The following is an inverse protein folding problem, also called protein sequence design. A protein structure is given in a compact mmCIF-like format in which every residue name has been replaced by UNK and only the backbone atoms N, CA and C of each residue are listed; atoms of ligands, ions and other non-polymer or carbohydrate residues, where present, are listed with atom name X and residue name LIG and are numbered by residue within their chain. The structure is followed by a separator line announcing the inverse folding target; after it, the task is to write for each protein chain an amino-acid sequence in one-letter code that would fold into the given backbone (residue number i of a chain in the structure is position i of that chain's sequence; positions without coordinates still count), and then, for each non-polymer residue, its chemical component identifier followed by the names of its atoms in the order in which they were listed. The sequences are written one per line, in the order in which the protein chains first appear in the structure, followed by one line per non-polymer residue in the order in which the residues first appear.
data_IF_699301011444
#
_entry.id   IF_699301011444
#
_cell.length_a   1.000
_cell.length_b   1.000
_cell.length_c   1.000
_cell.angle_alpha   90.00
_cell.angle_beta   90.00
_cell.angle_gamma   90.00
#
_symmetry.space_group_name_H-M   'P 1'
#
loop_
_entity.id
_entity.type
_entity.pdbx_description
1 polymer ?
#
# COMPACT_ATOMS: atom_id res chain seq x y z
N UNK A 1 -20.81 1.75 19.66
CA UNK A 1 -21.74 3.10 18.72
C UNK A 1 -21.29 3.99 19.88
N UNK A 2 -21.33 4.68 20.94
CA UNK A 2 -21.85 6.07 21.66
C UNK A 2 -20.66 6.69 21.62
N UNK A 3 -19.46 6.22 21.52
CA UNK A 3 -17.64 6.48 21.64
C UNK A 3 -17.46 7.10 20.42
N UNK A 4 -18.03 6.59 19.40
CA UNK A 4 -17.10 7.01 17.89
C UNK A 4 -18.01 8.16 17.55
N UNK A 5 -19.58 8.13 18.05
CA UNK A 5 -20.69 9.11 17.03
C UNK A 5 -20.67 10.71 18.52
N UNK A 6 -19.84 10.00 19.22
CA UNK A 6 -19.41 11.26 20.38
C UNK A 6 -17.95 12.22 19.89
N UNK A 7 -17.39 11.58 19.34
CA UNK A 7 -16.23 12.35 18.51
C UNK A 7 -16.34 13.13 17.18
N UNK A 8 -16.89 12.78 16.36
CA UNK A 8 -17.01 13.10 14.87
C UNK A 8 -18.51 14.00 14.79
N UNK A 9 -19.64 13.90 15.77
CA UNK A 9 -20.73 14.13 15.39
C UNK A 9 -21.28 14.88 16.61
N UNK A 10 -20.95 16.48 16.90
CA UNK A 10 -21.15 16.95 18.30
C UNK A 10 -23.03 17.12 18.50
N UNK A 11 -23.36 17.49 17.22
CA UNK A 11 -24.69 17.49 16.82
C UNK A 11 -25.62 16.47 15.88
N UNK A 12 -26.51 15.53 16.61
CA UNK A 12 -27.23 14.91 15.77
C UNK A 12 -28.34 15.37 14.66
N UNK A 13 -29.05 16.93 14.44
CA UNK A 13 -29.52 17.18 13.90
C UNK A 13 -28.54 17.54 12.18
N UNK A 14 -27.58 17.60 12.75
CA UNK A 14 -26.80 17.81 11.47
C UNK A 14 -27.30 16.66 10.40
N UNK A 15 -27.36 15.20 10.84
CA UNK A 15 -27.46 14.14 9.89
C UNK A 15 -29.12 14.65 9.41
N UNK A 16 -29.89 15.19 10.33
CA UNK A 16 -31.10 15.00 9.42
C UNK A 16 -31.62 16.17 8.49
N UNK A 17 -30.40 17.09 8.44
CA UNK A 17 -30.11 17.83 6.76
C UNK A 17 -29.44 17.39 5.54
N UNK A 18 -29.05 16.48 5.86
CA UNK A 18 -28.28 15.41 4.87
C UNK A 18 -29.19 14.79 3.67
N UNK A 19 -28.97 15.29 2.81
CA UNK A 19 -29.50 14.55 1.02
C UNK A 19 -28.30 13.36 1.11
N UNK A 20 -28.79 12.25 0.94
CA UNK A 20 -27.60 11.49 -0.14
C UNK A 20 -28.20 10.55 -1.07
N UNK A 21 -27.22 10.07 -1.95
CA UNK A 21 -27.32 9.34 -2.94
C UNK A 21 -26.01 8.22 -2.63
N UNK A 22 -26.53 7.06 -3.16
CA UNK A 22 -25.45 6.07 -3.40
C UNK A 22 -25.10 5.29 -4.67
N UNK A 23 -23.79 4.88 -5.35
CA UNK A 23 -23.82 3.93 -6.33
C UNK A 23 -23.53 2.66 -5.73
N UNK A 24 -24.07 1.37 -5.81
CA UNK A 24 -23.20 0.14 -5.33
C UNK A 24 -23.05 -0.29 -6.19
N UNK A 25 -21.74 -0.84 -6.29
CA UNK A 25 -20.51 -1.54 -7.88
C UNK A 25 -20.39 -3.38 -6.95
N UNK A 26 -20.73 -3.95 -7.82
CA UNK A 26 -21.21 -5.54 -7.09
C UNK A 26 -21.43 -6.70 -8.55
N UNK A 27 -20.80 -7.79 -8.51
CA UNK A 27 -21.43 -8.79 -9.26
C UNK A 27 -22.54 -9.26 -8.91
N UNK A 28 -23.06 -9.74 -9.85
CA UNK A 28 -24.17 -11.15 -9.76
C UNK A 28 -24.45 -12.43 -10.56
N UNK A 29 -24.75 -13.11 -10.33
CA UNK A 29 -24.34 -14.70 -11.00
C UNK A 29 -26.11 -14.66 -11.72
N UNK A 30 -27.20 -13.86 -11.03
CA UNK A 30 -28.64 -13.79 -11.56
C UNK A 30 -28.55 -13.36 -12.89
N UNK A 31 -29.29 -13.87 -13.83
CA UNK A 31 -29.79 -13.21 -14.87
C UNK A 31 -30.21 -11.39 -14.57
N UNK A 32 -29.63 -10.66 -15.28
CA UNK A 32 -30.06 -9.01 -15.13
C UNK A 32 -31.60 -8.69 -14.84
N UNK A 33 -32.02 -9.48 -15.43
CA UNK A 33 -33.73 -9.36 -15.38
C UNK A 33 -34.34 -10.07 -14.23
N UNK A 34 -33.74 -11.10 -13.36
CA UNK A 34 -34.63 -11.45 -11.96
C UNK A 34 -33.94 -10.71 -11.56
N UNK A 35 -32.50 -10.26 -11.58
CA UNK A 35 -32.37 -9.21 -10.45
C UNK A 35 -33.10 -7.38 -10.33
N UNK A 36 -33.13 -7.35 -11.36
CA UNK A 36 -34.21 -6.32 -11.80
C UNK A 36 -35.41 -6.33 -10.89
N UNK A 37 -35.85 -7.83 -11.24
CA UNK A 37 -37.65 -7.91 -10.53
C UNK A 37 -37.44 -8.05 -9.59
N UNK A 38 -36.10 -8.21 -8.97
CA UNK A 38 -36.05 -8.98 -7.20
C UNK A 38 -35.70 -7.47 -6.78
N UNK A 39 -35.15 -6.56 -6.82
CA UNK A 39 -34.67 -5.24 -6.59
C UNK A 39 -36.25 -4.60 -6.59
N UNK A 40 -36.88 -4.21 -7.34
CA UNK A 40 -38.51 -4.06 -7.73
C UNK A 40 -39.03 -4.34 -6.65
N UNK A 41 -39.66 -6.00 -6.05
CA UNK A 41 -40.35 -6.47 -5.41
C UNK A 41 -40.06 -5.85 -3.87
N UNK A 42 -38.25 -5.78 -3.65
CA UNK A 42 -37.82 -5.94 -2.11
C UNK A 42 -37.80 -4.19 -2.01
N UNK A 43 -37.49 -3.59 -2.81
CA UNK A 43 -37.75 -2.06 -2.29
C UNK A 43 -39.03 -1.22 -2.65
N UNK A 44 -39.69 -1.86 -3.33
CA UNK A 44 -41.05 -0.69 -3.68
C UNK A 44 -41.70 -0.26 -2.29
N UNK A 45 -41.88 0.91 -2.68
CA UNK A 45 -42.67 1.62 -3.72
C UNK A 45 -41.62 1.92 -4.65
N UNK A 46 -40.36 2.06 -4.29
CA UNK A 46 -39.38 2.69 -5.20
C UNK A 46 -39.09 1.60 -6.46
N UNK A 47 -39.06 2.31 -7.46
CA UNK A 47 -39.12 1.52 -8.96
C UNK A 47 -37.58 1.51 -9.75
N UNK A 48 -36.78 0.32 -9.45
CA UNK A 48 -35.64 0.35 -10.27
C UNK A 48 -35.31 0.12 -11.96
N UNK A 49 -35.09 0.69 -12.25
CA UNK A 49 -35.27 0.66 -13.64
C UNK A 49 -34.05 0.25 -14.61
N UNK A 50 -34.22 -0.79 -15.09
CA UNK A 50 -32.89 -1.73 -15.83
C UNK A 50 -32.52 -0.58 -16.92
N UNK A 51 -30.72 -0.35 -17.08
CA UNK A 51 -30.46 0.13 -18.22
C UNK A 51 -29.50 -1.10 -19.06
N UNK A 52 -29.20 -0.62 -20.50
CA UNK A 52 -28.37 -1.41 -21.23
C UNK A 52 -27.13 -1.16 -21.51
N UNK A 53 -27.09 0.47 -20.75
CA UNK A 53 -25.89 1.43 -21.45
C UNK A 53 -25.08 1.42 -20.36
N UNK A 54 -24.16 1.87 -20.25
CA UNK A 54 -23.06 2.26 -19.34
C UNK A 54 -23.10 3.89 -19.40
N UNK A 55 -23.41 4.58 -18.21
CA UNK A 55 -23.96 6.01 -18.24
C UNK A 55 -24.94 6.69 -19.53
N UNK A 56 -26.43 5.94 -18.56
CA UNK A 56 -27.37 6.26 -19.14
C UNK A 56 -28.04 7.66 -18.69
N UNK A 57 -28.49 8.24 -19.64
CA UNK A 57 -29.32 9.36 -19.26
C UNK A 57 -30.26 9.81 -18.80
N UNK A 58 -30.56 8.57 -17.92
CA UNK A 58 -32.00 8.66 -16.98
C UNK A 58 -31.61 9.49 -15.88
N UNK A 59 -32.32 10.74 -15.47
CA UNK A 59 -32.17 10.86 -13.81
C UNK A 59 -32.68 10.27 -12.95
N UNK A 60 -32.32 10.14 -11.81
CA UNK A 60 -32.51 9.56 -10.51
C UNK A 60 -33.58 10.78 -9.67
N UNK A 61 -34.24 9.82 -8.66
CA UNK A 61 -34.70 10.64 -7.87
C UNK A 61 -35.48 9.80 -6.39
N UNK A 62 -35.98 10.41 -5.43
CA UNK A 62 -36.50 9.44 -4.19
C UNK A 62 -36.95 8.24 -4.58
N UNK A 63 -37.84 7.64 -5.55
CA UNK A 63 -39.10 7.02 -6.47
C UNK A 63 -38.10 6.32 -7.15
N UNK A 64 -37.35 6.80 -8.20
CA UNK A 64 -36.75 6.38 -9.21
C UNK A 64 -35.28 5.74 -9.71
N UNK A 65 -34.89 4.90 -8.91
CA UNK A 65 -33.29 4.15 -9.03
C UNK A 65 -33.39 3.43 -10.17
N UNK A 66 -31.89 3.61 -10.80
CA UNK A 66 -31.02 2.54 -11.94
C UNK A 66 -30.16 1.61 -12.11
N UNK A 67 -30.22 1.00 -11.96
CA UNK A 67 -29.22 -0.21 -12.65
C UNK A 67 -28.61 -0.46 -14.16
N UNK A 68 -27.80 -0.22 -14.02
CA UNK A 68 -26.71 -0.13 -15.20
C UNK A 68 -25.22 -1.04 -15.47
N UNK A 69 -24.62 -1.87 -16.40
CA UNK A 69 -23.54 -2.26 -16.38
C UNK A 69 -22.81 -1.42 -15.68
N UNK A 70 -21.41 -1.83 -15.67
CA UNK A 70 -20.15 -1.43 -14.83
C UNK A 70 -19.69 -1.95 -15.74
N UNK A 71 -18.66 -1.25 -16.96
CA UNK A 71 -17.60 -1.69 -17.90
C UNK A 71 -16.10 -1.06 -16.79
N UNK A 72 -16.01 -1.14 -15.54
CA UNK A 72 -14.75 -0.92 -14.52
C UNK A 72 -13.89 -2.40 -14.67
N UNK A 73 -14.73 -2.96 -13.85
CA UNK A 73 -14.98 -4.18 -13.23
C UNK A 73 -15.07 -5.36 -14.23
N UNK A 74 -15.24 -5.34 -15.37
CA UNK A 74 -15.45 -6.06 -16.07
C UNK A 74 -16.75 -7.07 -16.50
N UNK A 75 -16.76 -8.01 -17.25
CA UNK A 75 -18.39 -8.34 -17.28
C UNK A 75 -18.67 -8.93 -15.98
N UNK A 76 -20.04 -8.92 -16.20
CA UNK A 76 -21.42 -9.32 -15.28
C UNK A 76 -21.05 -8.25 -13.73
N UNK A 77 -20.25 -7.03 -14.22
CA UNK A 77 -20.62 -5.99 -12.92
C UNK A 77 -21.31 -5.24 -12.94
N UNK A 78 -22.55 -4.67 -12.12
CA UNK A 78 -23.51 -3.72 -12.27
C UNK A 78 -23.62 -2.80 -10.88
N UNK A 79 -23.81 -1.48 -11.49
CA UNK A 79 -24.01 0.13 -10.85
C UNK A 79 -25.23 -0.14 -10.44
N UNK A 80 -26.01 -0.44 -8.93
CA UNK A 80 -27.23 0.15 -8.65
C UNK A 80 -27.13 1.86 -8.15
N UNK A 81 -28.03 3.00 -8.74
CA UNK A 81 -27.36 4.08 -8.78
C UNK A 81 -29.18 4.34 -8.09
N UNK A 82 -28.95 5.05 -6.46
CA UNK A 82 -30.15 6.07 -6.16
C UNK A 82 -30.01 7.43 -6.26
N UNK A 83 -31.39 7.49 -6.14
CA UNK A 83 -31.60 8.90 -6.46
C UNK A 83 -31.39 9.78 -4.55
N UNK A 84 -31.36 11.14 -4.78
CA UNK A 84 -30.96 11.95 -3.39
C UNK A 84 -32.22 11.83 -2.58
N UNK A 85 -31.92 11.32 -1.41
CA UNK A 85 -33.15 10.90 -0.17
C UNK A 85 -33.03 11.96 0.79
N UNK A 86 -33.44 12.26 1.47
CA UNK A 86 -33.64 12.57 3.05
C UNK A 86 -32.76 11.65 3.96
N UNK A 87 -31.89 11.67 5.00
CA UNK A 87 -31.09 10.91 5.64
C UNK A 87 -31.28 9.68 6.25
N UNK A 88 -32.97 10.32 6.80
CA UNK A 88 -33.61 8.64 7.46
C UNK A 88 -33.93 7.72 6.44
N UNK A 89 -34.46 8.11 5.19
CA UNK A 89 -34.96 7.00 3.77
C UNK A 89 -33.55 6.70 3.43
N UNK A 90 -33.08 7.31 3.27
CA UNK A 90 -31.15 7.22 2.82
C UNK A 90 -30.66 6.08 3.39
N UNK A 91 -31.14 5.92 4.95
CA UNK A 91 -30.12 5.24 5.97
C UNK A 91 -31.16 3.52 5.62
N UNK A 92 -32.28 3.63 5.71
CA UNK A 92 -33.62 2.78 5.61
C UNK A 92 -33.25 1.69 4.18
N UNK A 93 -33.01 2.70 3.19
CA UNK A 93 -32.98 1.92 2.05
C UNK A 93 -31.34 1.38 1.63
N UNK A 94 -30.47 1.84 2.46
CA UNK A 94 -29.21 1.28 2.39
C UNK A 94 -29.02 0.12 3.38
N UNK A 95 -29.69 0.14 4.44
CA UNK A 95 -29.82 -1.18 4.99
C UNK A 95 -30.55 -2.43 3.99
N UNK A 96 -31.78 -1.96 3.41
CA UNK A 96 -32.66 -2.74 2.69
C UNK A 96 -31.50 -3.39 1.34
N UNK A 97 -31.11 -2.30 0.73
CA UNK A 97 -29.77 -2.73 -0.34
C UNK A 97 -28.96 -3.96 -0.14
N UNK A 98 -27.94 -3.25 1.53
CA UNK A 98 -27.39 -4.31 1.48
C UNK A 98 -27.67 -5.62 2.25
N UNK A 99 -29.18 -6.23 2.48
CA UNK A 99 -29.47 -7.12 3.05
C UNK A 99 -29.55 -7.94 1.48
N UNK A 100 -29.89 -7.11 0.55
CA UNK A 100 -30.09 -7.59 -0.39
C UNK A 100 -28.71 -8.17 -1.61
N UNK A 101 -27.92 -7.33 -1.47
CA UNK A 101 -26.28 -8.01 -1.98
C UNK A 101 -26.15 -8.75 -0.89
N UNK A 102 -26.15 -8.95 0.32
CA UNK A 102 -25.54 -9.95 0.76
C UNK A 102 -26.46 -11.80 0.47
N UNK A 103 -27.58 -11.92 -0.02
CA UNK A 103 -27.87 -12.97 -0.41
C UNK A 103 -27.86 -13.24 -2.19
N UNK A 104 -27.37 -11.95 -3.07
CA UNK A 104 -27.83 -12.44 -4.37
C UNK A 104 -26.81 -11.66 -5.25
N UNK A 105 -25.39 -10.77 -4.42
CA UNK A 105 -24.57 -10.31 -5.08
C UNK A 105 -22.96 -10.74 -4.35
N UNK A 106 -22.11 -10.77 -5.31
CA UNK A 106 -20.57 -10.58 -4.99
C UNK A 106 -20.03 -10.10 -4.81
N UNK A 107 -19.30 -9.49 -4.09
CA UNK A 107 -18.60 -7.93 -4.70
C UNK A 107 -16.84 -8.58 -4.25
N UNK A 108 -15.84 -7.44 -4.69
CA UNK A 108 -14.65 -8.00 -4.73
C UNK A 108 -13.67 -6.59 -4.60
N UNK A 109 -12.24 -6.67 -4.33
CA UNK A 109 -11.69 -5.66 -4.02
C UNK A 109 -11.52 -4.40 -5.28
N UNK A 110 -12.46 -4.88 -6.86
CA UNK A 110 -12.96 -3.19 -7.40
C UNK A 110 -14.10 -2.94 -7.20
N UNK A 111 -14.75 -3.55 -6.44
CA UNK A 111 -16.45 -3.31 -5.82
C UNK A 111 -16.27 -2.36 -4.98
N UNK A 112 -17.07 -1.16 -5.23
CA UNK A 112 -17.38 -0.19 -4.55
C UNK A 112 -19.16 0.13 -3.73
N UNK A 113 -18.77 1.16 -2.89
CA UNK A 113 -19.93 1.94 -2.60
C UNK A 113 -19.67 3.48 -2.91
N UNK A 114 -19.80 4.68 -3.78
CA UNK A 114 -19.72 6.02 -3.74
C UNK A 114 -20.98 6.57 -2.73
N UNK A 115 -20.95 7.47 -1.63
CA UNK A 115 -21.62 8.08 -1.26
C UNK A 115 -21.11 9.38 -1.99
N UNK A 116 -23.01 10.00 -1.87
CA UNK A 116 -23.06 11.65 -2.30
C UNK A 116 -23.88 12.15 -1.24
N UNK A 117 -23.23 13.39 -1.00
CA UNK A 117 -23.81 13.90 0.12
C UNK A 117 -23.59 15.52 -0.05
N UNK A 118 -25.31 15.76 -0.12
CA UNK A 118 -25.43 17.14 0.00
C UNK A 118 -26.18 17.91 1.03
N UNK A 119 -27.00 19.17 1.41
CA UNK A 119 -27.72 19.62 2.65
C UNK A 119 -28.58 20.37 1.43
N UNK A 120 -28.99 20.35 0.24
CA UNK A 120 -29.58 21.16 -0.46
C UNK A 120 -30.87 20.05 -1.22
N UNK A 121 -32.02 20.10 -0.83
CA UNK A 121 -32.86 19.12 -1.69
C UNK A 121 -33.33 19.32 -2.89
N UNK A 122 -32.73 20.86 -3.52
CA UNK A 122 -33.48 21.25 -4.53
C UNK A 122 -32.21 21.47 -5.75
N UNK A 123 -30.73 21.65 -4.92
CA UNK A 123 -29.60 21.78 -5.45
C UNK A 123 -29.24 23.14 -6.05
N UNK A 124 -30.45 23.78 -5.42
CA UNK A 124 -30.48 25.37 -5.47
C UNK A 124 -29.82 26.37 -4.53
N UNK A 125 -29.83 25.83 -3.40
CA UNK A 125 -29.31 26.09 -2.33
C UNK A 125 -27.40 25.68 -2.60
N UNK A 126 -26.83 26.94 -2.76
CA UNK A 126 -25.20 27.16 -2.61
C UNK A 126 -24.44 26.37 -1.90
N UNK A 127 -24.94 25.62 -0.47
CA UNK A 127 -24.46 25.42 0.54
C UNK A 127 -22.89 25.08 0.44
N UNK A 128 -22.91 24.11 -0.29
CA UNK A 128 -21.61 23.89 -0.48
C UNK A 128 -20.24 24.56 -1.51
N UNK A 129 -20.88 25.45 -1.93
CA UNK A 129 -20.28 26.57 -2.38
C UNK A 129 -19.60 27.59 -1.32
N UNK A 130 -19.83 27.11 -0.24
CA UNK A 130 -18.81 27.98 0.79
C UNK A 130 -18.60 26.75 1.54
N UNK A 131 -17.80 25.82 1.12
CA UNK A 131 -17.05 24.29 1.27
C UNK A 131 -15.57 24.67 1.70
N UNK A 132 -14.70 24.69 2.69
CA UNK A 132 -13.29 24.84 2.73
C UNK A 132 -12.75 23.68 2.51
N UNK A 133 -12.73 22.90 1.04
CA UNK A 133 -12.05 21.87 0.73
C UNK A 133 -10.96 21.42 1.67
N UNK A 134 -9.68 22.23 1.55
CA UNK A 134 -8.52 22.42 2.83
C UNK A 134 -8.70 21.38 3.75
N UNK A 135 -9.94 22.03 4.44
CA UNK A 135 -10.32 21.39 5.64
C UNK A 135 -10.82 20.20 5.77
N UNK A 136 -11.60 19.71 4.69
CA UNK A 136 -12.13 18.30 4.25
C UNK A 136 -11.24 17.60 4.15
N UNK A 137 -9.84 17.94 2.94
CA UNK A 137 -8.81 17.31 3.10
C UNK A 137 -8.21 17.06 4.63
N UNK A 138 -7.65 17.81 5.21
CA UNK A 138 -6.93 17.97 6.57
C UNK A 138 -7.70 17.04 7.67
N UNK A 139 -9.06 17.10 7.46
CA UNK A 139 -9.94 16.31 8.78
C UNK A 139 -10.32 15.18 7.87
N UNK A 140 -10.13 14.85 7.02
CA UNK A 140 -10.34 13.40 6.30
C UNK A 140 -9.60 12.29 7.24
N UNK A 141 -10.28 11.19 8.37
CA UNK A 141 -9.56 10.20 9.11
C UNK A 141 -9.60 9.05 8.00
N UNK A 142 -8.49 9.27 7.22
CA UNK A 142 -8.21 7.85 6.09
C UNK A 142 -7.96 6.76 6.86
N UNK A 143 -7.03 6.63 8.32
CA UNK A 143 -6.70 5.47 8.74
C UNK A 143 -8.17 4.81 9.36
N UNK A 144 -8.97 5.71 9.79
CA UNK A 144 -10.54 5.35 9.86
C UNK A 144 -11.23 4.20 8.82
N UNK A 145 -11.15 4.99 7.94
CA UNK A 145 -11.48 4.22 6.63
C UNK A 145 -10.89 3.31 6.25
N UNK A 146 -9.66 2.93 5.75
CA UNK A 146 -8.56 1.94 5.98
C UNK A 146 -9.26 1.13 6.86
N UNK A 147 -8.84 1.07 8.01
CA UNK A 147 -9.21 -0.37 9.38
C UNK A 147 -10.37 -0.92 8.80
N UNK A 148 -11.39 -0.39 8.24
CA UNK A 148 -12.56 -0.71 7.81
C UNK A 148 -12.52 -1.51 6.43
N UNK A 149 -11.78 -0.90 5.63
CA UNK A 149 -11.54 -0.76 4.19
C UNK A 149 -10.09 -1.17 3.93
N UNK A 150 -8.83 -2.38 4.16
CA UNK A 150 -7.68 -1.95 4.06
C UNK A 150 -7.13 -1.84 2.62
N UNK A 151 -8.03 -2.73 1.63
CA UNK A 151 -7.85 -2.35 0.04
C UNK A 151 -7.86 -1.37 -0.53
N UNK A 152 -9.05 -0.06 0.15
CA UNK A 152 -9.26 1.45 -0.39
C UNK A 152 -7.76 2.06 -0.38
N UNK A 153 -6.91 1.48 0.83
CA UNK A 153 -5.32 2.65 0.52
C UNK A 153 -4.85 2.28 -0.02
N UNK A 154 -4.15 1.40 -1.45
CA UNK A 154 -3.75 1.50 -2.21
C UNK A 154 -4.51 1.50 -3.45
N UNK A 155 -5.79 1.43 -3.75
CA UNK A 155 -6.88 1.55 -4.89
C UNK A 155 -6.48 3.03 -5.54
N UNK A 156 -6.23 2.50 -6.98
CA UNK A 156 -6.33 3.66 -7.96
C UNK A 156 -7.61 4.80 -8.20
N UNK A 157 -8.79 4.39 -7.61
CA UNK A 157 -10.11 5.08 -7.87
C UNK A 157 -10.51 5.60 -6.41
N UNK A 158 -9.54 5.33 -5.75
CA UNK A 158 -10.19 6.30 -4.43
C UNK A 158 -8.42 6.59 -3.69
N UNK A 159 -7.94 7.17 -4.49
CA UNK A 159 -6.29 7.97 -3.90
C UNK A 159 -6.75 8.54 -2.78
N UNK A 160 -5.41 8.64 -1.52
CA UNK A 160 -5.83 9.22 -0.51
C UNK A 160 -6.12 11.06 -0.90
N UNK A 161 -6.83 11.69 -0.08
CA UNK A 161 -7.23 12.75 -0.68
C UNK A 161 -6.38 13.87 0.15
N UNK A 162 -5.23 13.60 0.71
CA UNK A 162 -3.90 14.67 1.21
C UNK A 162 -2.99 14.59 0.09
N UNK A 163 -3.36 13.40 -0.89
CA UNK A 163 -2.37 14.06 -2.20
C UNK A 163 -2.83 15.15 -3.27
N UNK A 164 -4.11 15.74 -2.70
CA UNK A 164 -4.68 16.54 -3.44
C UNK A 164 -3.55 18.16 -2.75
N UNK A 165 -3.07 17.81 -1.57
CA UNK A 165 -2.15 19.14 -1.09
C UNK A 165 -1.18 19.44 -2.00
N UNK A 166 -0.87 20.46 -2.53
CA UNK A 166 0.42 21.01 -3.54
C UNK A 166 1.03 20.92 -2.55
N UNK A 167 2.49 20.63 -2.78
CA UNK A 167 3.32 20.52 -1.90
C UNK A 167 5.04 21.34 -2.99
N UNK A 168 4.86 20.72 -4.43
CA UNK A 168 5.79 20.68 -5.33
C UNK A 168 5.76 22.73 -5.73
N UNK A 169 6.82 23.22 -6.08
CA UNK A 169 7.30 24.54 -6.27
C UNK A 169 7.29 25.43 -4.91
N UNK A 170 6.50 24.98 -4.00
CA UNK A 170 7.18 25.82 -2.27
C UNK A 170 8.64 25.30 -2.37
N UNK A 171 9.04 26.31 -1.77
CA UNK A 171 10.52 26.80 -1.43
C UNK A 171 10.88 26.48 0.53
N UNK A 172 9.36 27.13 1.10
CA UNK A 172 9.42 27.76 1.89
C UNK A 172 7.81 27.15 2.63
N UNK A 173 8.00 26.36 4.01
CA UNK A 173 6.49 25.77 4.43
C UNK A 173 5.48 27.03 4.70
N UNK A 174 5.88 28.00 5.35
CA UNK A 174 5.63 29.32 5.66
C UNK A 174 4.66 29.71 4.34
N UNK A 175 4.96 29.55 3.28
CA UNK A 175 4.67 30.42 1.70
C UNK A 175 3.60 29.75 1.31
N UNK A 176 3.50 28.29 1.10
CA UNK A 176 2.81 27.05 0.90
C UNK A 176 1.71 26.79 1.78
N UNK A 177 1.62 27.44 3.21
CA UNK A 177 0.60 27.31 4.44
C UNK A 177 -0.17 28.76 3.78
N UNK A 178 0.29 30.05 3.61
CA UNK A 178 -0.43 31.35 3.51
C UNK A 178 -0.63 31.15 2.01
N UNK A 179 -0.70 30.56 1.02
CA UNK A 179 -1.63 30.52 -0.19
C UNK A 179 -2.32 29.38 -0.19
N UNK A 180 -2.51 28.33 0.81
CA UNK A 180 -3.19 27.40 0.50
C UNK A 180 -4.14 27.70 1.58
N UNK A 181 -4.39 28.20 2.23
CA UNK A 181 -4.97 28.70 3.02
C UNK A 181 -6.07 29.55 2.59
N UNK A 182 -5.54 30.56 1.72
CA UNK A 182 -6.23 31.33 1.12
C UNK A 182 -7.33 31.28 -0.26
N UNK A 183 -6.49 29.51 -1.37
CA UNK A 183 -6.94 29.35 -2.17
C UNK A 183 -6.30 27.91 -2.56
N UNK A 184 -6.78 27.25 -2.30
CA UNK A 184 -6.55 25.45 -2.79
C UNK A 184 -6.92 25.58 -4.78
N UNK A 185 -6.02 25.37 -5.29
CA UNK A 185 -6.39 24.62 -6.62
C UNK A 185 -6.25 23.20 -6.49
N UNK A 186 -7.43 22.68 -7.23
CA UNK A 186 -7.29 21.06 -6.96
C UNK A 186 -7.59 20.16 -8.55
N UNK A 187 -7.11 19.26 -8.79
CA UNK A 187 -6.63 19.27 -9.73
C UNK A 187 -8.38 18.20 -10.12
N UNK A 188 -8.75 18.95 -11.67
CA UNK A 188 -9.96 17.91 -12.42
C UNK A 188 -9.87 16.64 -12.28
N UNK A 189 -9.85 15.81 -11.39
CA UNK A 189 -9.84 14.38 -11.12
C UNK A 189 -10.80 13.51 -10.33
N UNK A 190 -11.45 12.92 -10.79
CA UNK A 190 -12.43 11.80 -9.57
C UNK A 190 -11.71 10.46 -8.86
N UNK A 191 -10.09 10.46 -9.09
CA UNK A 191 -9.64 9.30 -8.87
C UNK A 191 -9.29 9.49 -7.16
N UNK A 192 -9.80 10.10 -6.13
CA UNK A 192 -9.36 10.40 -5.17
C UNK A 192 -10.76 9.50 -3.82
N UNK A 193 -10.53 9.42 -2.79
CA UNK A 193 -11.75 8.78 -2.20
C UNK A 193 -12.55 9.77 -1.68
N UNK A 194 -12.07 10.93 -1.53
CA UNK A 194 -13.49 12.16 -1.85
C UNK A 194 -13.21 13.04 -3.16
N UNK A 195 -14.45 12.81 -3.96
CA UNK A 195 -14.36 13.21 -5.47
C UNK A 195 -14.97 15.09 -4.39
N UNK A 196 -13.72 15.99 -4.28
CA UNK A 196 -14.61 17.89 -3.94
C UNK A 196 -14.51 18.40 -5.30
N UNK A 197 -14.59 18.02 -6.58
CA UNK A 197 -15.03 18.30 -7.54
C UNK A 197 -16.06 18.69 -7.86
N UNK A 198 -17.09 17.84 -7.22
CA UNK A 198 -18.71 17.21 -7.23
C UNK A 198 -19.22 18.46 -6.53
N UNK A 199 -18.71 19.28 -5.31
CA UNK A 199 -18.93 20.48 -4.91
C UNK A 199 -19.91 21.59 -5.55
N UNK A 200 -19.04 21.21 -6.60
CA UNK A 200 -19.95 22.59 -7.45
C UNK A 200 -21.32 21.76 -8.69
N UNK A 201 -21.24 20.83 -8.11
CA UNK A 201 -22.87 20.28 -8.86
C UNK A 201 -23.36 19.97 -7.00
N UNK A 202 -23.11 20.77 -6.05
CA UNK A 202 -23.66 20.61 -4.69
C UNK A 202 -23.89 19.26 -4.42
N UNK A 203 -22.73 18.63 -4.16
CA UNK A 203 -22.35 17.31 -3.66
C UNK A 203 -21.61 16.63 -3.35
N UNK A 204 -21.02 15.99 -2.32
CA UNK A 204 -19.63 15.99 -2.17
C UNK A 204 -19.94 13.96 -2.47
N UNK A 205 -18.82 13.62 -3.25
CA UNK A 205 -18.93 11.77 -3.65
C UNK A 205 -17.76 11.17 -2.31
N UNK A 206 -18.60 10.72 -1.61
CA UNK A 206 -17.10 9.60 -1.23
C UNK A 206 -16.56 8.57 -1.51
N UNK A 207 -15.83 7.75 -1.64
CA UNK A 207 -15.36 6.90 -2.93
C UNK A 207 -14.62 6.02 -2.01
N UNK A 208 -14.22 6.04 -0.68
CA UNK A 208 -13.79 5.11 0.41
C UNK A 208 -14.18 3.45 0.49
N UNK A 209 -14.96 3.35 0.26
CA UNK A 209 -16.20 2.15 1.05
C UNK A 209 -16.00 1.14 0.14
N UNK A 210 -15.54 0.21 -0.01
CA UNK A 210 -15.66 -1.03 -0.81
C UNK A 210 -14.28 -2.01 -0.63
N UNK A 211 -14.24 -3.30 -0.88
CA UNK A 211 -13.73 -4.58 -0.39
C UNK A 211 -14.46 -5.56 -0.95
N UNK A 212 -13.42 -6.59 -0.77
CA UNK A 212 -14.53 -7.98 -0.75
C UNK A 212 -15.25 -7.76 0.24
N UNK A 213 -16.57 -8.62 -0.03
CA UNK A 213 -17.50 -8.73 1.00
C UNK A 213 -18.13 -7.61 1.87
N UNK A 214 -17.93 -6.64 1.34
CA UNK A 214 -18.81 -4.99 2.08
C UNK A 214 -19.82 -5.03 2.25
N UNK A 215 -20.94 -6.01 1.65
CA UNK A 215 -22.02 -5.67 1.69
C UNK A 215 -22.01 -6.47 3.20
N UNK A 216 -21.53 -6.87 4.00
CA UNK A 216 -21.17 -7.62 5.07
C UNK A 216 -21.27 -6.74 6.02
N UNK A 217 -20.35 -5.65 6.01
CA UNK A 217 -19.74 -4.61 6.51
C UNK A 217 -20.60 -3.53 6.98
N UNK A 218 -22.26 -3.78 7.45
CA UNK A 218 -23.15 -2.90 7.35
C UNK A 218 -23.08 -1.27 8.45
N UNK A 219 -22.64 -2.06 9.52
CA UNK A 219 -22.25 -1.01 10.66
C UNK A 219 -21.20 -0.64 10.24
N UNK A 220 -20.04 -0.90 9.94
CA UNK A 220 -18.84 0.28 9.55
C UNK A 220 -19.53 1.31 8.54
N UNK A 221 -20.36 0.84 7.43
CA UNK A 221 -20.85 1.67 6.28
C UNK A 221 -21.51 2.50 6.87
N UNK A 222 -22.61 2.20 7.81
CA UNK A 222 -23.28 3.43 8.25
C UNK A 222 -22.88 4.26 9.51
N UNK A 223 -21.83 3.43 10.29
CA UNK A 223 -20.22 4.65 10.79
C UNK A 223 -19.74 5.60 9.56
N UNK A 224 -19.15 5.06 8.71
CA UNK A 224 -18.75 6.25 7.76
C UNK A 224 -19.24 6.73 7.17
N UNK A 225 -20.64 6.75 7.15
CA UNK A 225 -21.25 7.37 6.28
C UNK A 225 -22.31 8.57 7.08
N UNK A 226 -22.01 8.61 8.30
CA UNK A 226 -22.75 9.46 9.50
C UNK A 226 -21.26 10.56 9.56
N UNK A 227 -20.03 9.62 9.25
CA UNK A 227 -19.06 10.64 9.66
C UNK A 227 -18.21 11.20 8.58
N UNK A 228 -18.90 10.89 7.42
CA UNK A 228 -18.68 11.92 6.06
C UNK A 228 -19.43 13.19 5.86
N UNK A 229 -20.98 12.67 6.61
CA UNK A 229 -21.91 13.97 6.49
C UNK A 229 -21.11 14.76 7.88
N UNK A 230 -20.89 14.49 9.06
CA UNK A 230 -20.27 15.28 10.06
C UNK A 230 -18.94 16.02 9.52
N UNK A 231 -18.18 15.37 8.71
CA UNK A 231 -16.79 16.12 8.32
C UNK A 231 -17.36 16.99 6.96
N UNK A 232 -18.06 16.97 6.24
CA UNK A 232 -18.55 17.57 5.19
C UNK A 232 -19.43 19.13 5.93
N UNK A 233 -20.28 18.65 6.69
CA UNK A 233 -20.95 20.01 7.49
C UNK A 233 -20.14 20.43 8.28
N UNK A 234 -18.77 20.11 9.02
CA UNK A 234 -18.19 20.81 9.65
C UNK A 234 -17.08 21.79 9.05
N UNK A 235 -17.00 21.52 7.61
CA UNK A 235 -16.08 22.03 6.90
C UNK A 235 -16.79 23.42 6.04
N UNK A 236 -18.30 23.41 6.14
CA UNK A 236 -18.99 24.22 5.04
C UNK A 236 -18.72 25.50 6.42
N UNK A 237 -18.29 26.76 5.21
CA UNK A 237 -18.15 28.00 6.06
C UNK A 237 -17.30 28.38 7.28
N UNK A 238 -16.25 26.86 7.12
CA UNK A 238 -15.29 27.21 8.38
C UNK A 238 -14.07 27.84 7.99
N UNK A 239 -13.23 28.67 8.54
CA UNK A 239 -11.98 28.27 8.48
C UNK A 239 -10.84 27.49 9.41
N UNK A 240 -9.73 27.23 9.12
CA UNK A 240 -8.80 26.23 9.69
C UNK A 240 -8.59 26.91 10.61
N UNK A 241 -8.72 26.00 12.08
CA UNK A 241 -8.35 26.15 13.38
C UNK A 241 -6.83 26.33 13.56
N UNK A 242 -6.60 26.37 14.52
CA UNK A 242 -4.93 26.47 14.67
C UNK A 242 -4.35 24.98 14.94
N UNK A 243 -5.30 23.70 15.51
CA UNK A 243 -4.73 22.49 15.25
C UNK A 243 -4.23 21.82 13.66
N UNK A 244 -5.47 22.72 13.07
CA UNK A 244 -5.92 21.96 11.28
C UNK A 244 -4.42 22.79 10.78
N UNK A 245 -4.42 24.10 10.98
CA UNK A 245 -2.79 24.85 10.76
C UNK A 245 -1.79 24.21 10.84
N UNK A 246 -2.03 23.47 11.92
CA UNK A 246 -0.08 22.58 12.73
C UNK A 246 -0.22 21.03 12.01
N UNK A 247 -1.55 20.20 11.80
CA UNK A 247 -1.71 19.93 10.70
C UNK A 247 -0.90 19.47 9.27
N UNK A 248 -1.53 20.91 8.90
CA UNK A 248 -0.82 21.08 7.18
C UNK A 248 0.44 21.44 7.56
N UNK A 249 1.04 21.92 8.41
CA UNK A 249 2.48 22.28 8.45
C UNK A 249 3.48 21.55 8.68
N UNK A 250 2.79 20.37 9.46
CA UNK A 250 3.64 19.12 9.97
C UNK A 250 3.29 18.41 8.18
N UNK A 251 2.43 18.37 7.74
CA UNK A 251 2.31 17.89 6.64
C UNK A 251 3.57 18.31 5.17
N UNK A 252 3.63 19.44 5.07
CA UNK A 252 4.17 20.33 4.27
C UNK A 252 5.65 20.07 4.34
N UNK A 253 5.92 19.91 5.86
CA UNK A 253 7.58 20.13 5.90
C UNK A 253 7.95 18.83 5.83
N UNK A 254 6.99 17.53 6.18
CA UNK A 254 7.73 16.28 5.23
C UNK A 254 7.80 16.08 4.03
N UNK A 255 6.64 16.74 3.52
CA UNK A 255 6.47 16.42 1.99
C UNK A 255 7.66 17.19 1.31
N UNK A 256 8.07 18.87 1.37
CA UNK A 256 8.89 19.27 0.76
C UNK A 256 10.23 18.91 1.06
N UNK A 257 10.33 18.39 2.08
CA UNK A 257 11.69 17.95 2.63
C UNK A 257 11.85 16.37 1.89
N UNK A 258 11.01 15.67 1.71
CA UNK A 258 10.93 14.37 0.73
C UNK A 258 11.03 14.72 -0.67
N UNK A 259 10.51 15.90 -0.95
CA UNK A 259 10.69 16.66 -1.95
C UNK A 259 11.50 17.18 -2.82
N UNK A 260 12.67 17.73 -2.35
CA UNK A 260 14.29 17.80 -2.20
C UNK A 260 15.08 16.79 -2.22
N UNK A 261 14.74 15.27 -1.26
CA UNK A 261 15.07 14.72 -1.38
C UNK A 261 15.23 13.72 -2.97
N UNK A 262 14.02 13.66 -2.75
CA UNK A 262 13.76 13.00 -4.58
C UNK A 262 14.45 14.22 -5.93
N UNK A 263 14.54 15.61 -5.75
CA UNK A 263 14.95 16.12 -6.82
C UNK A 263 16.74 15.81 -6.65
N UNK A 264 17.36 15.35 -5.53
CA UNK A 264 18.21 15.16 -5.74
C UNK A 264 18.24 13.60 -6.10
N UNK A 265 17.54 12.52 -6.09
CA UNK A 265 17.61 11.07 -6.53
C UNK A 265 17.16 11.53 -8.10
N UNK A 266 16.51 11.88 -8.65
CA UNK A 266 16.08 12.17 -9.90
C UNK A 266 17.65 12.65 -10.72
N UNK A 267 18.27 14.07 -10.38
CA UNK A 267 19.72 14.39 -10.57
C UNK A 267 20.43 13.17 -10.72
N UNK A 268 20.40 12.21 -10.11
CA UNK A 268 21.61 10.86 -9.58
C UNK A 268 21.24 10.29 -10.67
N UNK A 269 20.12 10.11 -11.01
CA UNK A 269 19.34 8.58 -11.98
C UNK A 269 19.29 9.27 -12.94
N UNK A 270 19.65 10.56 -13.41
CA UNK A 270 19.57 11.39 -14.93
C UNK A 270 20.83 10.97 -15.51
N UNK A 271 22.36 10.37 -14.44
CA UNK A 271 23.33 10.33 -14.96
C UNK A 271 23.43 8.81 -15.86
N UNK A 272 22.47 8.20 -15.55
CA UNK A 272 21.80 6.53 -15.99
C UNK A 272 20.84 6.26 -16.65
N UNK A 273 21.37 6.88 -18.61
CA UNK A 273 20.33 6.87 -19.23
C UNK A 273 19.59 5.68 -20.24
N UNK A 274 20.29 4.36 -19.13
CA UNK A 274 19.48 3.35 -19.56
C UNK A 274 18.25 3.01 -18.38
N UNK A 275 18.27 3.85 -17.15
CA UNK A 275 17.40 3.62 -16.76
C UNK A 275 15.77 4.77 -17.06
N UNK A 276 14.82 3.89 -17.55
CA UNK A 276 13.51 4.87 -17.11
C UNK A 276 12.77 5.30 -16.28
N UNK A 277 12.58 5.79 -15.36
CA UNK A 277 11.41 6.24 -14.46
C UNK A 277 10.47 6.65 -15.05
N UNK A 278 9.28 6.14 -14.17
CA UNK A 278 7.89 6.33 -14.87
C UNK A 278 7.80 7.00 -13.29
N UNK A 279 7.79 8.41 -13.22
CA UNK A 279 7.21 9.13 -11.98
C UNK A 279 6.00 9.66 -12.34
N UNK A 280 5.14 9.06 -11.62
CA UNK A 280 3.66 9.70 -11.44
C UNK A 280 3.40 10.97 -10.94
N UNK A 281 3.06 11.75 -12.19
CA UNK A 281 3.88 13.10 -12.03
C UNK A 281 2.69 14.06 -11.23
N UNK A 282 1.18 13.57 -11.53
CA UNK A 282 -0.40 13.99 -10.82
C UNK A 282 -0.05 13.76 -9.15
N UNK A 283 0.87 12.85 -8.82
CA UNK A 283 0.63 12.30 -7.25
C UNK A 283 1.63 12.94 -6.53
N UNK A 284 1.31 13.99 -5.56
CA UNK A 284 0.96 14.70 -4.56
C UNK A 284 2.82 14.11 -3.66
N UNK A 285 2.06 12.48 -3.79
CA UNK A 285 3.31 11.65 -2.77
C UNK A 285 4.21 11.13 -4.20
N UNK A 286 5.42 11.52 -4.05
CA UNK A 286 6.69 11.03 -5.43
C UNK A 286 6.30 9.63 -5.22
N UNK A 287 5.46 8.86 -5.88
CA UNK A 287 6.06 7.40 -6.01
C UNK A 287 6.94 7.17 -7.44
N UNK A 288 8.23 6.48 -6.96
CA UNK A 288 8.86 5.98 -8.01
C UNK A 288 8.30 4.66 -8.29
N UNK A 289 7.61 4.64 -9.64
CA UNK A 289 7.41 3.58 -10.38
C UNK A 289 8.54 3.06 -10.93
N UNK A 290 9.56 2.12 -11.10
CA UNK A 290 10.26 1.42 -12.03
C UNK A 290 9.67 0.51 -12.40
N UNK A 291 9.88 0.65 -13.81
CA UNK A 291 9.75 -0.51 -14.89
C UNK A 291 10.47 -1.78 -14.48
N UNK A 292 11.38 -2.08 -13.76
CA UNK A 292 12.44 -3.10 -13.41
C UNK A 292 11.88 -3.30 -11.59
N UNK A 293 11.20 -4.17 -11.30
CA UNK A 293 11.13 -4.67 -9.98
C UNK A 293 10.71 -3.89 -8.86
N UNK A 294 10.37 -2.57 -8.66
CA UNK A 294 10.33 -2.08 -7.11
C UNK A 294 11.91 -1.29 -6.37
N UNK A 295 12.70 -1.57 -7.59
CA UNK A 295 13.98 -1.42 -6.72
C UNK A 295 14.34 0.33 -6.58
N UNK A 296 13.45 0.88 -7.49
CA UNK A 296 14.09 2.50 -7.25
C UNK A 296 13.32 3.08 -6.30
N UNK A 297 11.98 2.81 -5.94
CA UNK A 297 11.11 2.91 -4.83
C UNK A 297 11.65 2.57 -3.07
N UNK A 298 12.69 1.75 -3.40
CA UNK A 298 13.88 1.17 -2.52
C UNK A 298 14.79 1.89 -2.22
N UNK A 299 15.44 2.30 -2.92
CA UNK A 299 16.28 3.23 -3.36
C UNK A 299 16.08 4.50 -3.02
N UNK A 300 15.16 5.06 -3.17
CA UNK A 300 14.53 6.56 -2.95
C UNK A 300 14.17 6.39 -1.27
N UNK A 301 14.49 5.59 -0.78
CA UNK A 301 13.57 5.13 0.54
C UNK A 301 14.83 5.01 1.36
N UNK A 302 15.77 4.02 0.65
CA UNK A 302 17.44 4.21 1.26
C UNK A 302 17.98 5.46 1.55
N UNK A 303 18.20 6.11 0.35
CA UNK A 303 18.32 7.71 0.37
C UNK A 303 17.63 7.94 1.33
N UNK A 304 16.78 8.80 1.00
CA UNK A 304 15.53 8.88 2.42
C UNK A 304 16.24 8.58 3.91
N UNK A 305 16.52 7.52 4.26
CA UNK A 305 16.86 6.94 5.53
C UNK A 305 18.37 6.80 5.65
N UNK A 306 18.77 7.11 4.78
CA UNK A 306 21.04 7.26 5.22
C UNK A 306 21.46 8.52 5.49
N UNK A 307 21.08 8.69 7.09
CA UNK A 307 22.19 10.03 6.96
C UNK A 307 22.99 10.40 6.38
N UNK A 308 24.24 9.56 5.97
CA UNK A 308 25.51 9.93 5.50
C UNK A 308 25.56 9.16 3.86
N UNK A 309 24.61 9.82 2.97
CA UNK A 309 25.07 9.80 1.69
C UNK A 309 26.48 10.21 1.29
N UNK A 310 27.02 11.23 2.15
CA UNK A 310 28.24 11.79 1.66
C UNK A 310 29.15 10.66 1.40
N UNK A 311 29.14 9.85 2.47
CA UNK A 311 30.29 8.38 1.56
C UNK A 311 29.78 7.42 1.35
N UNK A 312 28.83 6.82 1.42
CA UNK A 312 28.59 5.82 -0.39
C UNK A 312 28.22 6.13 -1.51
N UNK A 313 29.57 5.75 -1.87
CA UNK A 313 29.38 5.13 -3.43
C UNK A 313 28.25 4.49 -4.44
N UNK A 314 27.68 5.15 -4.94
CA UNK A 314 26.34 4.45 -5.76
C UNK A 314 26.84 4.46 -7.28
N UNK A 315 27.14 3.36 -8.05
CA UNK A 315 27.41 2.81 -8.83
C UNK A 315 25.97 2.10 -10.02
N UNK A 316 26.32 2.05 -10.73
CA UNK A 316 25.28 0.95 -11.65
C UNK A 316 26.38 0.26 -12.37
N UNK A 317 25.68 -1.36 -12.01
CA UNK A 317 26.48 -2.53 -12.82
C UNK A 317 25.78 -2.49 -13.99
N UNK A 318 26.50 -2.26 -15.10
CA UNK A 318 26.05 -2.31 -16.53
C UNK A 318 25.40 -3.64 -17.54
N UNK A 319 26.16 -4.82 -16.55
CA UNK A 319 26.27 -5.91 -16.66
C UNK A 319 25.17 -6.46 -16.34
N UNK A 320 25.76 -6.95 -14.66
CA UNK A 320 24.35 -7.23 -13.82
C UNK A 320 22.62 -6.28 -14.36
N UNK A 321 23.35 -5.61 -14.44
CA UNK A 321 21.90 -4.59 -14.44
C UNK A 321 21.59 -4.00 -13.13
N UNK A 322 22.12 -3.97 -12.39
CA UNK A 322 22.01 -3.99 -10.36
C UNK A 322 23.14 -2.16 -10.10
N UNK A 323 22.26 -2.02 -9.40
CA UNK A 323 22.65 -1.00 -8.55
C UNK A 323 23.92 -1.68 -7.36
N UNK A 324 25.37 -0.96 -7.74
CA UNK A 324 26.27 -1.06 -6.11
C UNK A 324 26.27 0.07 -5.31
N UNK A 325 25.97 -0.71 -4.46
CA UNK A 325 25.73 0.33 -2.95
C UNK A 325 27.51 0.25 -2.56
N UNK A 326 28.67 1.03 -2.39
CA UNK A 326 30.00 0.57 -2.05
C UNK A 326 30.27 2.06 -0.75
N UNK A 327 30.71 1.30 0.34
CA UNK A 327 31.08 2.14 1.94
C UNK A 327 30.03 2.47 2.24
N UNK A 328 28.83 1.94 2.10
CA UNK A 328 27.35 1.90 3.25
C UNK A 328 27.44 1.42 4.25
N UNK A 329 27.29 2.06 5.58
CA UNK A 329 26.51 1.63 6.32
C UNK A 329 25.22 1.64 6.93
N UNK A 330 24.27 0.49 7.09
CA UNK A 330 23.09 0.33 7.09
C UNK A 330 22.93 0.18 8.42
N UNK A 331 22.54 0.98 9.42
CA UNK A 331 22.25 1.21 10.93
C UNK A 331 21.15 1.09 10.97
N UNK A 332 20.27 1.18 10.11
CA UNK A 332 18.96 0.71 10.62
C UNK A 332 18.76 -0.63 9.52
N UNK A 333 17.20 -0.82 9.74
CA UNK A 333 16.68 -1.52 9.07
C UNK A 333 16.10 -1.86 7.84
N UNK A 334 16.59 -2.42 6.93
CA UNK A 334 16.35 -1.97 5.56
C UNK A 334 16.20 -3.32 4.68
N UNK A 335 15.48 -3.18 3.65
CA UNK A 335 14.53 -4.29 2.70
C UNK A 335 14.75 -3.81 1.26
N UNK A 336 16.11 -4.79 1.29
CA UNK A 336 16.71 -4.21 -0.37
C UNK A 336 16.90 -5.53 -1.35
N UNK A 337 16.44 -5.75 -2.83
CA UNK A 337 15.98 -6.38 -3.41
C UNK A 337 16.91 -6.23 -5.18
N UNK A 338 17.41 -7.16 -5.42
CA UNK A 338 18.65 -7.36 -6.40
C UNK A 338 19.83 -5.68 -6.62
N UNK A 339 20.05 -5.76 -5.52
CA UNK A 339 21.98 -4.99 -5.34
C UNK A 339 22.73 -5.37 -5.13
N UNK A 340 23.62 -4.75 -5.90
CA UNK A 340 25.27 -5.33 -5.32
C UNK A 340 25.50 -4.28 -4.11
N UNK A 341 26.46 -5.24 -2.90
CA UNK A 341 26.69 -3.96 -1.25
C UNK A 341 27.95 -4.85 -1.40
N UNK A 342 28.41 -3.64 -1.38
CA UNK A 342 29.90 -3.87 -1.82
C UNK A 342 30.98 -2.95 -0.43
N UNK A 343 31.72 -3.96 -0.01
CA UNK A 343 32.68 -3.19 1.44
C UNK A 343 31.87 -2.33 2.47
N UNK A 344 30.60 -3.17 2.91
CA UNK A 344 29.19 -2.41 3.29
C UNK A 344 29.40 -2.92 4.85
N UNK A 345 28.09 -2.50 5.90
CA UNK A 345 27.93 -3.08 6.74
C UNK A 345 26.56 -2.96 6.82
N UNK A 346 25.91 -4.44 7.14
CA UNK A 346 24.34 -4.63 7.03
C UNK A 346 24.05 -5.09 8.49
N UNK A 347 23.17 -4.66 9.12
CA UNK A 347 22.37 -4.82 10.38
C UNK A 347 21.15 -4.75 10.40
N UNK A 348 20.78 -5.93 10.55
CA UNK A 348 18.97 -6.21 10.12
C UNK A 348 18.53 -6.12 9.10
N UNK A 349 17.39 -5.98 8.42
CA UNK A 349 16.93 -5.95 7.81
C UNK A 349 16.52 -7.39 6.79
N UNK A 350 16.76 -7.54 5.26
CA UNK A 350 15.65 -8.74 4.36
C UNK A 350 16.41 -8.12 3.30
N UNK A 351 16.97 -9.23 3.12
CA UNK A 351 18.55 -8.99 1.17
C UNK A 351 17.26 -10.07 0.39
N UNK A 352 16.89 -9.56 -0.61
CA UNK A 352 16.32 -10.95 -1.32
C UNK A 352 16.96 -10.35 -2.67
N UNK A 353 17.83 -11.89 -3.55
CA UNK A 353 18.50 -11.60 -4.73
C UNK A 353 19.71 -10.82 -4.61
N UNK A 354 20.18 -10.14 -3.64
CA UNK A 354 21.66 -9.35 -3.55
C UNK A 354 22.45 -10.21 -3.49
N UNK A 355 24.16 -9.30 -4.14
CA UNK A 355 25.32 -9.93 -4.01
C UNK A 355 25.89 -8.82 -2.56
N UNK A 356 26.63 -9.58 -1.90
CA UNK A 356 27.21 -9.01 -0.95
C UNK A 356 28.69 -9.30 -1.68
N UNK A 357 30.00 -8.10 -1.34
CA UNK A 357 31.27 -8.59 -1.77
C UNK A 357 31.76 -7.62 -0.73
N UNK A 358 32.55 -8.39 -0.03
CA UNK A 358 33.74 -7.88 1.23
C UNK A 358 32.57 -7.20 2.52
N UNK A 359 31.76 -7.68 2.61
CA UNK A 359 30.34 -7.01 4.04
C UNK A 359 30.76 -7.63 4.82
N UNK A 360 30.05 -6.76 6.24
CA UNK A 360 29.75 -7.36 7.53
C UNK A 360 28.17 -7.68 7.31
N UNK A 361 27.78 -8.77 7.62
CA UNK A 361 26.18 -8.60 7.65
C UNK A 361 26.05 -9.14 9.24
N UNK A 362 25.23 -8.67 9.75
CA UNK A 362 24.76 -9.17 11.42
C UNK A 362 23.03 -8.95 11.40
N UNK A 363 22.16 -9.55 11.94
CA UNK A 363 20.83 -9.99 12.19
C UNK A 363 19.46 -9.55 11.60
N UNK A 364 20.11 -10.55 9.57
CA UNK A 364 19.81 -9.98 8.98
C UNK A 364 19.23 -11.43 8.50
N UNK A 365 17.97 -11.26 7.33
CA UNK A 365 17.34 -12.16 6.93
C UNK A 365 17.59 -12.11 5.23
N UNK A 366 18.11 -13.35 4.82
CA UNK A 366 18.93 -12.89 3.39
C UNK A 366 18.15 -14.54 2.28
N UNK A 367 18.18 -13.99 1.57
CA UNK A 367 17.22 -14.71 0.64
C UNK A 367 17.52 -15.05 -0.99
N UNK A 368 17.47 -15.86 -1.68
CA UNK A 368 18.64 -16.49 -3.30
C UNK A 368 19.71 -15.05 -3.10
N UNK A 369 20.95 -14.64 -2.27
CA UNK A 369 22.00 -13.83 -2.06
C UNK A 369 22.82 -14.97 -2.31
N UNK A 370 23.99 -14.20 -3.24
CA UNK A 370 25.20 -14.64 -3.55
C UNK A 370 26.40 -13.67 -2.53
N UNK A 371 26.75 -14.59 -1.88
CA UNK A 371 27.94 -13.77 -0.36
C UNK A 371 29.49 -14.25 -1.19
N UNK A 372 30.37 -13.05 -1.42
CA UNK A 372 31.66 -13.28 -1.66
C UNK A 372 32.31 -12.46 -0.55
N UNK A 373 33.61 -13.20 -0.18
CA UNK A 373 34.15 -13.04 1.12
C UNK A 373 33.65 -11.67 2.07
N UNK A 374 32.62 -12.45 2.59
CA UNK A 374 31.91 -12.03 3.69
C UNK A 374 31.90 -12.27 4.90
N UNK A 375 31.58 -11.51 6.34
CA UNK A 375 31.20 -12.41 7.38
C UNK A 375 29.94 -11.99 7.29
N UNK A 376 29.46 -12.82 8.38
CA UNK A 376 27.69 -13.26 8.36
C UNK A 376 27.63 -13.73 9.76
N UNK A 377 26.96 -13.13 10.46
CA UNK A 377 26.19 -13.11 11.81
C UNK A 377 24.90 -13.47 12.16
N UNK A 378 24.41 -14.13 12.94
CA UNK A 378 22.67 -14.29 13.41
C UNK A 378 22.06 -13.83 12.36
N UNK A 379 22.81 -14.49 11.33
CA UNK A 379 21.58 -14.56 9.97
C UNK A 379 20.23 -15.96 9.59
N UNK A 380 19.23 -15.54 9.31
CA UNK A 380 18.90 -16.38 8.54
C UNK A 380 18.99 -16.47 7.08
N UNK A 381 19.70 -17.54 6.34
CA UNK A 381 19.94 -17.26 4.91
C UNK A 381 19.11 -18.43 4.31
N UNK A 382 18.04 -18.50 3.29
CA UNK A 382 17.43 -19.35 2.78
C UNK A 382 17.74 -19.19 1.28
N UNK A 383 18.21 -20.66 0.39
CA UNK A 383 18.79 -20.69 -0.98
C UNK A 383 20.06 -19.68 -1.16
N UNK A 384 20.42 -19.34 -0.21
CA UNK A 384 22.33 -18.74 -0.64
C UNK A 384 23.27 -19.21 -1.22
N UNK A 385 24.27 -18.64 -2.14
CA UNK A 385 25.08 -19.06 -2.48
C UNK A 385 26.31 -18.48 -1.79
N UNK A 386 26.72 -19.17 -1.01
CA UNK A 386 28.51 -18.67 -0.25
C UNK A 386 29.69 -19.40 -0.96
N UNK A 387 30.66 -18.10 -0.77
CA UNK A 387 31.89 -18.50 -1.27
C UNK A 387 32.54 -19.14 -0.70
N UNK A 388 33.81 -19.52 -0.78
CA UNK A 388 34.56 -20.36 -0.15
C UNK A 388 35.68 -19.60 1.22
N UNK A 389 35.40 -18.25 0.57
CA UNK A 389 36.22 -17.20 1.50
C UNK A 389 35.12 -15.93 2.95
N UNK A 390 33.93 -16.45 2.78
CA UNK A 390 32.81 -15.93 3.69
C UNK A 390 33.23 -16.72 4.79
N UNK A 391 32.78 -16.37 6.10
CA UNK A 391 32.52 -16.64 7.11
C UNK A 391 31.10 -16.53 7.85
N UNK A 392 30.69 -17.56 8.20
CA UNK A 392 29.15 -17.59 8.93
C UNK A 392 29.30 -18.01 10.43
N UNK A 393 28.56 -17.64 10.83
CA UNK A 393 28.38 -17.58 12.49
C UNK A 393 26.93 -17.51 13.38
N UNK A 394 26.61 -18.48 13.96
CA UNK A 394 25.64 -18.17 14.71
C UNK A 394 24.14 -18.42 13.36
N UNK A 395 24.80 -18.56 12.01
CA UNK A 395 23.62 -18.50 11.19
C UNK A 395 22.77 -19.55 11.42
N UNK A 396 21.56 -19.39 10.78
CA UNK A 396 20.74 -20.47 10.17
C UNK A 396 20.73 -20.76 8.44
N UNK A 397 21.02 -21.38 7.89
CA UNK A 397 20.92 -21.99 6.48
C UNK A 397 20.27 -23.26 6.22
N UNK A 398 19.05 -22.56 5.38
CA UNK A 398 18.48 -23.08 4.82
C UNK A 398 18.31 -23.40 3.03
N UNK A 399 18.85 -24.45 1.91
CA UNK A 399 18.77 -24.37 0.82
C UNK A 399 19.98 -23.68 0.25
N UNK A 400 20.26 -23.87 -0.94
CA UNK A 400 21.30 -22.85 -1.58
C UNK A 400 23.09 -23.87 -1.43
N UNK A 401 24.24 -23.36 -1.85
CA UNK A 401 25.23 -23.53 -2.09
C UNK A 401 26.31 -23.18 -0.54
N UNK A 402 26.94 -24.09 0.07
CA UNK A 402 27.67 -23.41 1.38
C UNK A 402 29.09 -24.00 0.46
N UNK A 403 30.25 -23.19 -0.31
CA UNK A 403 31.58 -23.13 0.21
C UNK A 403 32.38 -22.89 1.15
N UNK A 404 31.37 -21.58 2.16
CA UNK A 404 32.56 -21.07 2.70
C UNK A 404 32.69 -21.45 4.10
N UNK A 405 32.96 -21.02 5.15
CA UNK A 405 33.61 -21.65 6.67
C UNK A 405 32.58 -21.16 7.62
N UNK A 406 31.34 -22.02 7.97
CA UNK A 406 30.25 -22.58 8.97
C UNK A 406 30.92 -22.87 10.27
N UNK A 407 31.40 -21.84 11.31
CA UNK A 407 31.57 -22.09 12.25
C UNK A 407 30.35 -22.24 13.45
N UNK A 408 29.01 -21.66 13.16
CA UNK A 408 28.14 -22.27 14.54
C UNK A 408 26.76 -22.05 13.96
N UNK A 409 25.68 -22.73 14.11
CA UNK A 409 24.29 -22.31 14.11
C UNK A 409 23.93 -23.69 13.53
N UNK A 410 23.03 -23.58 12.72
CA UNK A 410 22.11 -24.74 11.76
C UNK A 410 22.06 -24.87 10.33
N UNK A 411 22.74 -26.01 9.94
CA UNK A 411 22.69 -25.99 8.46
C UNK A 411 21.42 -26.90 8.65
N UNK A 412 20.65 -26.58 7.47
CA UNK A 412 19.21 -27.76 7.82
C UNK A 412 19.19 -28.18 6.24
N UNK A 413 18.87 -28.15 5.06
CA UNK A 413 19.23 -28.22 3.68
C UNK A 413 19.82 -27.09 2.68
N UNK A 414 20.64 -28.27 1.88
CA UNK A 414 21.75 -27.50 1.01
C UNK A 414 22.25 -28.34 0.66
N UNK A 415 23.20 -27.77 -0.55
CA UNK A 415 24.50 -28.50 -0.95
C UNK A 415 25.76 -27.70 -0.18
N UNK A 416 26.50 -28.47 1.01
CA UNK A 416 28.29 -28.30 1.11
C UNK A 416 28.81 -28.37 0.12
N UNK A 417 29.74 -27.58 -0.68
CA UNK A 417 30.50 -27.83 -2.06
C UNK A 417 31.68 -28.24 -1.50
N UNK A 418 32.61 -28.26 -2.70
CA UNK A 418 34.43 -28.68 -2.52
C UNK A 418 35.08 -28.12 -1.15
N UNK A 419 34.77 -26.39 -0.86
CA UNK A 419 35.66 -25.81 -0.41
C UNK A 419 34.60 -25.81 1.37
N UNK A 420 33.64 -26.19 1.40
CA UNK A 420 32.75 -25.87 2.38
C UNK A 420 33.17 -26.28 3.71
N UNK A 421 33.43 -25.75 4.82
CA UNK A 421 34.02 -26.05 5.90
C UNK A 421 32.90 -26.14 6.83
N UNK A 422 32.55 -27.06 7.91
CA UNK A 422 31.23 -27.37 8.63
C UNK A 422 31.94 -27.23 10.13
N UNK A 423 32.37 -26.21 10.95
CA UNK A 423 32.59 -26.23 12.09
C UNK A 423 31.70 -27.30 13.04
N UNK A 424 32.23 -27.61 14.40
CA UNK A 424 31.88 -28.41 15.77
C UNK A 424 30.57 -27.93 16.38
N UNK A 425 30.29 -26.56 16.41
CA UNK A 425 29.04 -25.89 16.92
C UNK A 425 28.20 -25.41 15.76
N UNK A 426 28.21 -26.42 14.61
CA UNK A 426 26.97 -26.45 13.54
C UNK A 426 26.00 -27.69 13.82
N UNK A 427 24.63 -27.36 14.29
CA UNK A 427 23.69 -28.59 14.48
C UNK A 427 23.21 -28.88 12.55
N UNK A 428 23.54 -29.81 12.21
CA UNK A 428 23.08 -30.47 10.48
C UNK A 428 21.60 -31.31 10.99
N UNK A 429 20.43 -30.78 10.79
CA UNK A 429 19.12 -31.04 10.93
C UNK A 429 18.63 -31.47 9.09
N UNK A 430 18.74 -33.10 9.53
CA UNK A 430 18.11 -33.56 8.06
C UNK A 430 16.36 -33.80 8.52
N UNK A 431 15.60 -33.00 7.40
CA UNK A 431 14.21 -33.37 7.14
C UNK A 431 14.16 -35.04 6.81
N UNK A 432 13.44 -36.18 7.28
CA UNK A 432 13.04 -37.12 7.23
C UNK A 432 11.96 -37.24 5.69
N UNK A 433 10.81 -35.60 5.55
CA UNK A 433 9.99 -35.72 4.23
C UNK A 433 10.23 -34.88 3.94
N UNK A 434 11.37 -34.03 3.55
CA UNK A 434 11.41 -33.43 2.49
C UNK A 434 12.05 -33.93 1.17
N UNK A 435 12.22 -34.02 -0.09
CA UNK A 435 12.05 -34.81 -1.35
C UNK A 435 13.67 -33.58 -1.90
N UNK A 436 14.31 -32.88 -1.06
CA UNK A 436 15.08 -32.22 -1.50
C UNK A 436 16.48 -32.78 -0.67
N UNK A 437 17.25 -33.44 -1.74
CA UNK A 437 18.82 -33.87 -2.47
C UNK A 437 19.76 -32.95 -1.43
N UNK A 438 19.76 -33.14 -0.36
CA UNK A 438 21.20 -32.18 0.83
C UNK A 438 22.25 -33.42 -0.28
N UNK A 439 23.36 -32.96 -0.88
CA UNK A 439 24.22 -33.45 -1.35
C UNK A 439 25.49 -32.92 -0.35
N UNK A 440 26.31 -33.79 0.26
CA UNK A 440 27.93 -33.33 0.37
C UNK A 440 28.58 -33.71 -0.56
N UNK A 441 29.41 -32.64 -1.20
CA UNK A 441 30.67 -33.09 -2.35
C UNK A 441 31.59 -34.07 -1.37
N UNK A 442 31.89 -35.33 -1.74
CA UNK A 442 33.00 -35.90 -1.47
C UNK A 442 34.54 -35.16 -0.90
N UNK A 443 34.59 -34.23 -1.38
CA UNK A 443 36.30 -33.90 -1.01
C UNK A 443 36.02 -32.15 -0.46
N UNK A 444 35.30 -32.41 0.68
CA UNK A 444 35.16 -31.54 1.94
C UNK A 444 36.33 -31.56 3.10
N UNK A 445 37.38 -30.61 2.38
CA UNK A 445 38.63 -30.97 3.44
C UNK A 445 38.03 -29.89 4.83
N UNK A 446 38.43 -30.81 6.33
CA UNK A 446 38.58 -30.03 7.30
C UNK A 446 39.96 -29.03 7.26
N UNK A 447 39.76 -28.24 8.03
CA UNK A 447 40.56 -27.12 8.76
C UNK A 447 41.61 -28.05 9.46
N UNK A 448 42.62 -27.20 9.28
CA UNK A 448 43.88 -28.14 9.86
C UNK A 448 44.68 -27.30 11.16
N UNK A 449 43.72 -27.14 11.84
CA UNK A 449 43.79 -26.15 13.26
C UNK A 449 43.23 -26.83 14.47
N UNK A 450 43.78 -26.87 15.22
CA UNK A 450 43.46 -27.65 16.58
C UNK A 450 42.02 -27.92 17.87
N UNK A 451 40.91 -27.84 17.13
CA UNK A 451 39.49 -28.17 17.02
C UNK A 451 39.28 -28.96 16.39
N UNK A 452 39.41 -30.46 16.79
CA UNK A 452 39.04 -31.37 15.60
C UNK A 452 37.41 -31.07 15.25
N UNK A 453 37.06 -31.29 13.67
CA UNK A 453 36.37 -31.35 13.84
C UNK A 453 35.58 -32.77 13.42
N UNK A 454 34.40 -32.68 13.67
CA UNK A 454 33.69 -33.91 13.43
C UNK A 454 33.80 -34.43 12.04
N UNK A 455 34.60 -35.87 12.11
CA UNK A 455 34.15 -36.91 11.19
C UNK A 455 32.50 -36.88 10.92
N UNK A 456 31.89 -36.50 10.17
CA UNK A 456 31.00 -37.00 9.77
C UNK A 456 31.06 -38.82 9.06
N UNK A 457 30.31 -39.17 10.19
CA UNK A 457 30.26 -40.57 10.36
C UNK A 457 30.10 -41.03 8.53
N UNK A 458 30.66 -42.48 8.45
CA UNK A 458 30.32 -42.91 7.05
C UNK A 458 28.98 -43.10 6.60
N UNK A 459 28.29 -43.87 7.74
CA UNK A 459 26.53 -43.60 7.51
C UNK A 459 26.06 -43.20 7.37
N UNK A 460 26.49 -41.67 7.77
CA UNK A 460 26.00 -40.45 7.41
C UNK A 460 25.90 -39.65 6.39
N UNK A 461 26.86 -40.09 5.82
CA UNK A 461 27.03 -39.83 3.98
C UNK A 461 26.61 -40.60 2.65
N UNK A 462 25.74 -41.72 3.61
CA UNK A 462 24.79 -42.80 2.74
C UNK A 462 23.51 -42.32 2.34
N UNK A 463 22.68 -41.42 3.01
CA UNK A 463 21.93 -41.29 3.42
C UNK A 463 21.17 -39.90 3.42
N UNK A 464 21.81 -39.03 2.42
CA UNK A 464 21.54 -37.68 1.85
C UNK A 464 21.88 -37.69 0.27
#
# INVERSE_FOLDING_TARGET
MEKFTNKYIKNFDILKKAILGFEFEFYTDSSYYKLLELLNRELAPIKIHGRRKYHSDMDVDEYNFKIEPDLSGGPNMVELITGPMPYHNAKLILLKILNILQKYAKTDDKTSIHINISFDKDQTDKTLDKLNKLKVILNADENLVYKYFPTRKDNFYAKSVKRLIPFKGYDYVNDAINILVNNIQLPDTKYYGINIKEAYNGRLEFRYIGDKDYQFKTKEIIELTDYFIALTWNSINAELDDEEKLKLRSFLDQNINNFKTFSKFENFIAEFPTIQLEIDKDDTFITVKSYYNNIYSKIYDLIKNINNLNNCIINWDTEKKRIELVDADFTTIFDLNNVNIIDSNANGGTYNNCIFINANINNAHLHDCELISSTVNNCKMENCNVDQTTSLKNCYFYGGRMDGDFESGVFRSGKIGQFGVIGDDVKIVTDTDSYFNTSIDQEAHPKKDSSKPKKLNPFQQRKF
#
